data_IF_795711798603
#
_entry.id   IF_795711798603
#
_cell.length_a   1.000
_cell.length_b   1.000
_cell.length_c   1.000
_cell.angle_alpha   90.00
_cell.angle_beta   90.00
_cell.angle_gamma   90.00
#
_symmetry.space_group_name_H-M   'P 1'
#
loop_
_entity.id
_entity.type
_entity.pdbx_description
1 polymer ?
#
# COMPACT_ATOMS: atom_id res chain seq x y z
N UNK A 1 18.93 -29.38 -8.59
CA UNK A 1 17.81 -28.03 -8.12
C UNK A 1 18.45 -28.14 -6.85
N UNK A 2 19.23 -27.11 -6.23
CA UNK A 2 19.91 -26.44 -4.84
C UNK A 2 18.81 -25.88 -4.43
N UNK A 3 18.58 -25.74 -3.36
CA UNK A 3 17.80 -25.30 -2.26
C UNK A 3 18.44 -23.90 -2.27
N UNK A 4 17.89 -22.71 -2.27
CA UNK A 4 18.37 -21.59 -1.92
C UNK A 4 18.67 -21.47 -0.40
N UNK A 5 20.26 -21.02 0.16
CA UNK A 5 20.51 -20.97 1.16
C UNK A 5 20.04 -20.42 2.19
N UNK A 6 20.09 -20.64 3.46
CA UNK A 6 19.40 -20.29 4.42
C UNK A 6 19.63 -18.28 4.80
N UNK A 7 20.87 -18.07 3.89
CA UNK A 7 21.10 -16.46 4.23
C UNK A 7 20.20 -15.91 2.92
N UNK A 8 20.08 -17.04 2.33
CA UNK A 8 19.28 -15.58 0.61
C UNK A 8 18.15 -15.51 1.30
N UNK A 9 17.12 -16.04 1.91
CA UNK A 9 16.05 -16.74 2.54
C UNK A 9 15.95 -15.39 3.99
N UNK A 10 17.08 -15.14 4.60
CA UNK A 10 17.61 -14.36 5.81
C UNK A 10 17.25 -13.01 5.03
N UNK A 11 17.71 -12.58 3.65
CA UNK A 11 17.82 -11.13 3.30
C UNK A 11 16.21 -10.82 3.20
N UNK A 12 15.12 -11.84 2.29
CA UNK A 12 14.34 -11.40 1.95
C UNK A 12 13.00 -10.47 3.04
N UNK A 13 12.78 -9.03 2.28
CA UNK A 13 11.84 -8.55 3.08
C UNK A 13 10.64 -8.80 3.17
N UNK A 14 9.84 -9.95 3.55
CA UNK A 14 8.68 -10.70 3.82
C UNK A 14 7.97 -9.65 4.57
N UNK A 15 8.29 -8.93 5.42
CA UNK A 15 6.74 -7.78 5.74
C UNK A 15 7.21 -6.68 4.83
N UNK A 16 8.02 -6.03 4.40
CA UNK A 16 8.18 -5.16 3.17
C UNK A 16 7.46 -6.00 2.08
N UNK A 17 7.26 -6.49 1.40
CA UNK A 17 6.86 -8.13 0.29
C UNK A 17 5.31 -7.71 0.66
N UNK A 18 4.70 -8.20 2.06
CA UNK A 18 3.51 -8.16 2.35
C UNK A 18 2.12 -6.92 2.56
N UNK A 19 3.62 -5.81 3.02
CA UNK A 19 2.90 -4.51 2.97
C UNK A 19 2.93 -4.26 1.22
N UNK A 20 3.86 -4.37 0.30
CA UNK A 20 4.06 -4.07 -0.93
C UNK A 20 2.87 -4.77 -1.87
N UNK A 21 2.29 -5.80 -1.59
CA UNK A 21 1.12 -6.78 -2.17
C UNK A 21 0.23 -6.39 -1.69
N UNK A 22 -0.08 -6.10 -0.14
CA UNK A 22 -1.26 -5.42 0.24
C UNK A 22 -1.57 -4.43 -0.66
N UNK A 23 -0.68 -3.30 -0.81
CA UNK A 23 -0.88 -1.95 -1.11
C UNK A 23 -1.24 -2.22 -2.38
N UNK A 24 -0.79 -3.26 -3.21
CA UNK A 24 -0.63 -2.80 -5.27
C UNK A 24 -2.23 -3.70 -5.43
N UNK A 25 -2.64 -4.83 -4.45
CA UNK A 25 -4.17 -5.40 -4.27
C UNK A 25 -5.38 -4.18 -4.13
N UNK A 26 -4.48 -2.91 -3.62
CA UNK A 26 -5.59 -1.84 -3.62
C UNK A 26 -5.45 -0.80 -5.00
N UNK A 27 -4.44 -0.67 -4.96
CA UNK A 27 -3.78 0.45 -6.08
C UNK A 27 -3.62 0.04 -7.50
N UNK A 28 -4.05 -1.04 -7.96
CA UNK A 28 -4.29 -1.54 -9.03
C UNK A 28 -6.05 -1.15 -9.40
N UNK A 29 -6.70 -1.42 -8.38
CA UNK A 29 -8.51 -1.26 -8.89
C UNK A 29 -8.56 -0.17 -8.64
N UNK A 30 -7.71 0.88 -7.65
CA UNK A 30 -7.89 2.63 -7.59
C UNK A 30 -7.50 2.68 -9.41
N UNK A 31 -5.99 2.73 -9.62
CA UNK A 31 -5.96 3.25 -11.11
C UNK A 31 -7.13 3.21 -11.89
N UNK A 32 -6.93 1.61 -11.92
CA UNK A 32 -8.07 1.07 -12.95
C UNK A 32 -9.40 2.05 -12.99
N UNK A 33 -10.36 2.01 -11.98
CA UNK A 33 -11.05 3.06 -11.93
C UNK A 33 -10.71 4.52 -12.24
N UNK A 34 -9.62 5.30 -11.98
CA UNK A 34 -9.56 6.09 -12.30
C UNK A 34 -9.09 6.36 -13.92
N UNK A 35 -8.50 5.37 -14.63
CA UNK A 35 -8.12 5.63 -15.76
C UNK A 35 -9.23 5.20 -16.83
N UNK A 36 -10.13 4.52 -16.50
CA UNK A 36 -11.44 4.01 -16.64
C UNK A 36 -12.68 5.06 -17.09
N UNK A 37 -12.60 5.74 -15.68
CA UNK A 37 -13.64 7.14 -15.44
C UNK A 37 -12.93 8.25 -15.83
N UNK A 38 -12.08 8.54 -16.89
CA UNK A 38 -11.15 9.61 -17.82
C UNK A 38 -11.97 9.25 -19.12
N UNK A 39 -12.23 8.35 -19.30
CA UNK A 39 -13.03 8.10 -20.59
C UNK A 39 -14.40 8.77 -20.73
N UNK A 40 -14.76 9.56 -21.80
CA UNK A 40 -16.16 9.79 -22.34
C UNK A 40 -17.25 8.81 -22.50
N UNK A 41 -18.58 9.38 -21.08
CA UNK A 41 -19.25 8.53 -21.46
C UNK A 41 -19.26 7.50 -20.71
N UNK A 42 -18.59 7.11 -19.51
CA UNK A 42 -17.57 6.58 -18.23
C UNK A 42 -17.63 6.89 -16.64
N UNK A 43 -18.32 8.61 -16.96
CA UNK A 43 -17.48 9.07 -15.81
C UNK A 43 -18.66 8.44 -14.74
N UNK A 44 -19.61 7.57 -14.82
CA UNK A 44 -20.20 7.20 -13.34
C UNK A 44 -19.23 6.30 -12.64
N UNK A 45 -18.31 5.97 -13.43
CA UNK A 45 -17.34 4.82 -12.91
C UNK A 45 -16.65 5.43 -11.30
N UNK A 46 -16.56 6.59 -11.65
CA UNK A 46 -16.32 7.46 -10.81
C UNK A 46 -17.31 7.21 -9.07
N UNK A 47 -18.01 7.03 -9.19
CA UNK A 47 -18.92 6.15 -7.90
C UNK A 47 -18.62 5.32 -7.27
N UNK A 48 -17.37 4.53 -7.95
CA UNK A 48 -17.01 3.09 -7.39
C UNK A 48 -15.71 3.48 -6.49
N UNK A 49 -15.52 4.83 -6.38
CA UNK A 49 -14.06 5.71 -5.55
C UNK A 49 -14.58 5.60 -4.38
N UNK A 50 -16.45 6.20 -4.19
CA UNK A 50 -17.02 6.24 -2.92
C UNK A 50 -16.98 5.01 -2.19
N UNK A 51 -17.03 4.01 -2.48
CA UNK A 51 -17.02 2.52 -1.84
C UNK A 51 -15.41 1.77 -1.93
N UNK A 52 -14.43 2.36 -2.39
CA UNK A 52 -13.36 2.11 -2.14
C UNK A 52 -12.24 2.84 -1.75
N UNK A 53 -12.60 4.24 -1.53
CA UNK A 53 -12.06 5.04 -0.21
C UNK A 53 -12.15 4.46 1.06
N UNK A 54 -13.02 3.82 2.14
CA UNK A 54 -13.02 3.40 3.18
C UNK A 54 -11.88 2.07 3.09
N UNK A 55 -12.02 1.28 1.81
CA UNK A 55 -11.07 0.04 1.84
C UNK A 55 -9.53 0.53 1.49
N UNK A 56 -9.51 1.49 0.82
CA UNK A 56 -8.24 2.24 0.62
C UNK A 56 -7.90 2.77 1.70
N UNK A 57 -8.42 3.06 2.35
CA UNK A 57 -8.24 4.10 4.02
C UNK A 57 -7.64 2.97 5.16
N UNK A 58 -8.50 1.84 5.18
CA UNK A 58 -8.32 0.80 5.77
C UNK A 58 -7.11 0.08 5.29
N UNK A 59 -6.31 -0.49 4.81
CA UNK A 59 -5.86 -1.02 3.80
C UNK A 59 -4.37 -0.56 3.82
N UNK A 60 -4.71 0.68 3.28
CA UNK A 60 -3.55 1.66 3.38
C UNK A 60 -2.80 1.90 4.98
N UNK A 61 -3.74 2.04 5.78
CA UNK A 61 -3.13 2.08 7.28
C UNK A 61 -2.79 0.47 7.51
N UNK A 62 -3.11 -0.69 7.21
CA UNK A 62 -2.44 -2.03 7.53
C UNK A 62 -1.08 -1.87 6.97
N UNK A 63 -0.79 -1.86 5.66
CA UNK A 63 0.06 -1.72 4.98
C UNK A 63 1.21 -0.91 5.54
N UNK A 64 0.89 0.39 5.79
CA UNK A 64 1.97 1.55 6.62
C UNK A 64 2.20 0.97 8.09
N UNK A 65 1.26 0.07 8.85
CA UNK A 65 1.72 -0.58 9.88
C UNK A 65 2.67 -1.37 9.94
N UNK A 66 2.51 -2.28 8.50
CA UNK A 66 3.25 -3.71 8.41
C UNK A 66 4.87 -2.96 8.34
N UNK A 67 4.70 -1.68 7.39
CA UNK A 67 5.59 -1.29 6.60
C UNK A 67 6.91 -0.41 7.72
N UNK A 68 5.89 0.19 8.35
CA UNK A 68 6.75 0.68 9.84
C UNK A 68 7.41 -0.53 10.57
N UNK A 69 6.57 -1.54 11.13
CA UNK A 69 7.29 -2.79 11.91
C UNK A 69 8.45 -3.31 11.06
N UNK A 70 8.07 -3.26 9.70
CA UNK A 70 9.05 -4.21 8.94
C UNK A 70 10.80 -2.86 8.73
N UNK A 71 10.63 -2.01 8.50
CA UNK A 71 11.60 -0.66 8.87
C UNK A 71 12.33 -0.78 10.32
N UNK A 72 11.67 -0.72 11.25
CA UNK A 72 11.91 -0.93 12.67
C UNK A 72 13.06 -2.29 12.81
N UNK A 73 12.44 -3.49 12.84
CA UNK A 73 13.17 -4.77 12.66
C UNK A 73 14.35 -4.79 12.14
N UNK A 74 14.49 -4.30 10.45
CA UNK A 74 15.25 -4.32 10.09
C UNK A 74 16.22 -3.55 10.32
N UNK A 75 15.88 -2.05 10.53
CA UNK A 75 17.35 -0.98 11.32
C UNK A 75 17.38 -1.35 12.66
N UNK A 76 17.10 -1.99 13.70
CA UNK A 76 17.48 -2.73 14.39
C UNK A 76 18.83 -4.15 14.47
N UNK A 77 18.47 -4.87 13.27
CA UNK A 77 19.25 -5.56 12.28
C UNK A 77 20.69 -5.35 12.05
N UNK A 78 20.85 -3.99 11.51
CA UNK A 78 21.73 -3.20 10.92
C UNK A 78 21.60 -3.98 9.03
N UNK A 79 20.24 -4.32 8.71
CA UNK A 79 19.91 -4.58 7.78
C UNK A 79 19.45 -3.60 6.66
N UNK A 80 19.06 -3.21 5.40
CA UNK A 80 18.30 -2.21 4.82
C UNK A 80 16.73 -2.85 4.96
N UNK A 81 16.27 -1.92 5.15
CA UNK A 81 14.36 -1.79 4.66
C UNK A 81 13.83 -1.51 3.81
N UNK A 82 14.40 -1.64 2.33
CA UNK A 82 14.04 -1.57 1.19
C UNK A 82 12.54 -1.60 0.88
N UNK A 83 12.10 -2.63 1.01
CA UNK A 83 10.57 -3.04 0.81
C UNK A 83 9.89 -2.30 1.43
N UNK A 84 10.25 -2.73 3.04
CA UNK A 84 9.22 -1.92 4.00
C UNK A 84 9.46 -0.35 3.95
N UNK A 85 10.37 -0.17 3.85
CA UNK A 85 10.40 1.76 3.29
C UNK A 85 9.09 1.79 1.94
N UNK A 86 9.23 1.29 0.83
CA UNK A 86 8.46 0.57 0.06
C UNK A 86 7.24 0.74 0.31
N UNK A 87 6.83 -0.41 1.34
CA UNK A 87 5.77 -0.70 1.67
C UNK A 87 4.84 0.49 2.20
N UNK A 88 5.60 1.24 3.18
CA UNK A 88 5.63 2.44 4.23
C UNK A 88 4.79 3.25 4.01
N UNK A 89 5.47 3.95 2.00
CA UNK A 89 5.33 4.81 1.48
C UNK A 89 4.16 4.52 0.48
N UNK A 90 3.73 3.62 -0.17
CA UNK A 90 2.53 2.80 -0.69
C UNK A 90 1.24 3.36 0.26
N UNK A 91 1.56 2.84 1.46
CA UNK A 91 0.14 2.67 2.61
C UNK A 91 0.05 4.09 2.74
N UNK A 92 1.24 4.86 3.16
CA UNK A 92 0.79 6.52 3.02
C UNK A 92 0.22 7.28 1.91
N UNK A 93 0.43 6.46 0.76
CA UNK A 93 -0.37 7.40 -0.46
C UNK A 93 -2.01 6.49 -0.82
N UNK A 94 -1.79 5.43 -0.27
CA UNK A 94 -3.63 4.90 0.52
C UNK A 94 -4.02 5.86 0.86
N UNK A 95 -3.71 5.96 2.11
CA UNK A 95 -4.07 6.79 3.30
C UNK A 95 -3.90 8.24 3.03
N UNK A 96 -3.85 9.11 2.06
CA UNK A 96 -4.20 10.10 1.99
C UNK A 96 -5.27 10.97 1.56
N UNK A 97 -6.06 10.26 0.47
CA UNK A 97 -7.32 10.88 0.11
C UNK A 97 -8.49 10.46 0.92
N UNK A 98 -8.01 9.40 2.08
CA UNK A 98 -8.86 9.21 3.01
C UNK A 98 -9.57 10.32 3.99
N UNK A 99 -7.71 10.57 4.55
CA UNK A 99 -7.51 11.81 5.06
C UNK A 99 -7.90 13.29 4.57
N UNK A 100 -7.73 13.35 3.60
CA UNK A 100 -8.21 14.38 2.85
C UNK A 100 -9.65 14.69 3.03
N UNK A 101 -10.33 13.76 2.78
CA UNK A 101 -11.71 13.40 2.55
C UNK A 101 -12.50 13.77 4.51
N UNK A 102 -11.82 13.18 5.35
CA UNK A 102 -12.14 13.22 6.82
C UNK A 102 -12.03 14.93 7.00
N UNK A 103 -10.81 15.20 6.44
CA UNK A 103 -10.57 16.71 7.08
C UNK A 103 -11.49 17.65 6.57
N UNK A 104 -11.70 17.78 5.31
CA UNK A 104 -12.69 18.52 4.24
C UNK A 104 -13.97 18.61 4.73
N UNK A 105 -14.33 17.79 5.38
CA UNK A 105 -15.44 17.46 6.30
C UNK A 105 -16.27 17.54 7.69
N UNK A 106 -14.78 17.50 8.17
CA UNK A 106 -14.79 18.75 9.78
C UNK A 106 -14.63 19.80 10.20
N UNK A 107 -13.85 20.65 8.90
CA UNK A 107 -13.71 22.46 8.82
C UNK A 107 -14.50 22.88 8.23
#
# INVERSE_FOLDING_TARGET
>A
MSSPSAAEQRATDSLGIVAVILAAFVLLPVLMIFLIGLAPGMNAIWWLGIVLLPIMAFLGIVALVIGAVGIVRRVRRHRTPVLSIVGAGLGLLLVLPGVWVLFSTTL
#
